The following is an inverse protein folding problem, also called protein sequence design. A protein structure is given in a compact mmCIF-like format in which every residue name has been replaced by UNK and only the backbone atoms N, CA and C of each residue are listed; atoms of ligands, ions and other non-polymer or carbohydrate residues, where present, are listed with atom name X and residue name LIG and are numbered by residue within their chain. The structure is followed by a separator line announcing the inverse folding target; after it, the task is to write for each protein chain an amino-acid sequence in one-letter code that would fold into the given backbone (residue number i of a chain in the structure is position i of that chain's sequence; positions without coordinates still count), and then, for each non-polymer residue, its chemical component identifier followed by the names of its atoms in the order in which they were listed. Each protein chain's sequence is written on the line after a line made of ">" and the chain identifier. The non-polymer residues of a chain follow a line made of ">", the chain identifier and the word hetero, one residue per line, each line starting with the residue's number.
data_IF_240041424131
#
_entry.id   IF_240041424131
#
_cell.length_a   1.000
_cell.length_b   1.000
_cell.length_c   1.000
_cell.angle_alpha   90.00
_cell.angle_beta   90.00
_cell.angle_gamma   90.00
#
_symmetry.space_group_name_H-M   'P 1'
#
loop_
_entity.id
_entity.type
_entity.pdbx_description
1 polymer ?
#
# COMPACT_ATOMS: atom_id res chain seq x y z
N UNK A 1 -0.76 11.01 -13.44
CA UNK A 1 -0.14 12.67 -14.35
C UNK A 1 1.08 11.90 -15.20
N UNK A 2 1.96 11.83 -14.68
CA UNK A 2 3.02 11.11 -15.38
C UNK A 2 3.34 9.86 -16.56
N UNK A 3 2.66 9.02 -16.41
CA UNK A 3 2.22 8.27 -16.84
C UNK A 3 1.01 8.78 -18.64
N UNK A 4 0.14 9.82 -18.55
CA UNK A 4 -0.73 10.07 -19.24
C UNK A 4 0.33 11.37 -20.35
N UNK A 5 1.06 11.69 -19.85
CA UNK A 5 1.82 12.74 -20.34
C UNK A 5 3.40 12.66 -21.09
N UNK A 6 3.79 11.52 -20.67
CA UNK A 6 4.98 10.84 -20.98
C UNK A 6 4.93 9.53 -21.37
N UNK A 7 3.42 9.09 -21.22
CA UNK A 7 3.61 7.49 -22.12
C UNK A 7 2.27 6.98 -22.45
N UNK A 8 1.45 8.14 -23.14
CA UNK A 8 0.33 7.77 -23.94
C UNK A 8 -0.70 7.40 -22.91
N UNK A 9 -0.47 6.99 -22.13
CA UNK A 9 -1.50 6.44 -20.74
C UNK A 9 -2.62 7.23 -20.62
N UNK A 10 -3.80 6.68 -20.00
CA UNK A 10 -5.22 7.30 -20.65
C UNK A 10 -5.85 6.77 -18.71
N UNK A 11 -5.52 7.26 -18.00
CA UNK A 11 -5.82 6.95 -16.55
C UNK A 11 -6.72 8.47 -16.00
N UNK A 12 -7.09 8.18 -15.51
CA UNK A 12 -8.26 9.18 -14.43
C UNK A 12 -7.41 9.48 -13.47
N UNK A 13 -6.59 10.85 -13.35
CA UNK A 13 -5.56 11.24 -12.23
C UNK A 13 -7.04 11.07 -11.08
N UNK A 14 -7.90 11.40 -11.07
CA UNK A 14 -8.93 12.19 -9.84
C UNK A 14 -8.92 10.69 -8.94
N UNK A 15 -9.77 9.29 -9.85
CA UNK A 15 -9.72 8.18 -9.72
C UNK A 15 -8.67 8.05 -8.82
N UNK A 16 -7.46 7.67 -9.23
CA UNK A 16 -6.22 7.45 -8.95
C UNK A 16 -5.89 7.72 -7.25
N UNK A 17 -6.43 8.91 -7.61
CA UNK A 17 -5.83 9.64 -6.15
C UNK A 17 -7.15 9.31 -4.94
N UNK A 18 -8.43 8.91 -5.02
CA UNK A 18 -9.07 8.20 -4.30
C UNK A 18 -9.24 6.77 -3.86
N UNK A 19 -8.05 6.38 -5.14
CA UNK A 19 -8.00 4.95 -4.33
C UNK A 19 -6.61 4.61 -3.91
N UNK A 20 -5.63 5.81 -4.16
CA UNK A 20 -4.68 6.04 -3.23
C UNK A 20 -4.96 6.22 -2.04
N UNK A 21 -6.10 7.18 -1.87
CA UNK A 21 -6.13 7.64 0.06
C UNK A 21 -7.26 6.56 0.40
N UNK A 22 -7.92 5.72 -0.01
CA UNK A 22 -8.54 4.35 0.26
C UNK A 22 -7.41 3.06 0.54
N UNK A 23 -6.56 3.07 -0.43
CA UNK A 23 -6.41 1.64 -0.43
C UNK A 23 -5.67 1.02 1.10
N UNK A 24 -5.32 1.34 2.14
CA UNK A 24 -4.92 1.02 3.30
C UNK A 24 -6.48 0.83 4.67
N UNK A 25 -7.66 1.14 3.87
CA UNK A 25 -8.95 1.56 4.43
C UNK A 25 -8.93 0.35 5.26
N UNK A 26 -8.53 -0.78 4.61
CA UNK A 26 -8.94 -2.34 5.76
C UNK A 26 -7.84 -2.50 6.27
N UNK A 27 -6.87 -1.79 6.28
CA UNK A 27 -5.88 -2.14 7.42
C UNK A 27 -6.43 -1.39 8.91
N UNK A 28 -7.11 -0.77 9.31
CA UNK A 28 -8.20 -0.55 10.15
C UNK A 28 -8.68 -1.85 10.82
N UNK A 29 -9.22 -2.70 10.27
CA UNK A 29 -9.67 -3.61 10.45
C UNK A 29 -8.80 -4.99 11.12
N UNK A 30 -8.08 -5.26 9.74
CA UNK A 30 -6.93 -6.08 10.17
C UNK A 30 -5.63 -6.09 10.90
N UNK A 31 -5.38 -4.67 11.23
CA UNK A 31 -4.10 -4.42 11.57
C UNK A 31 -3.14 -4.73 10.24
N UNK A 32 -1.95 -3.54 10.52
CA UNK A 32 -1.04 -3.20 9.69
C UNK A 32 0.07 -5.12 9.70
N UNK A 33 -0.07 -5.32 8.85
CA UNK A 33 1.07 -6.54 8.40
C UNK A 33 2.24 -6.12 7.97
N UNK A 34 3.42 -6.64 8.24
CA UNK A 34 4.31 -6.46 7.94
C UNK A 34 5.14 -7.15 6.60
N UNK A 35 5.37 -6.69 5.30
CA UNK A 35 5.58 -7.22 4.30
C UNK A 35 6.03 -8.49 4.11
N UNK A 36 7.23 -9.09 4.56
CA UNK A 36 7.63 -10.30 5.27
C UNK A 36 7.19 -11.35 5.16
N UNK A 37 5.93 -10.90 6.18
CA UNK A 37 4.96 -12.02 6.72
C UNK A 37 3.70 -12.02 5.16
N UNK A 38 3.33 -11.27 4.63
CA UNK A 38 2.32 -11.27 3.86
C UNK A 38 2.64 -12.51 2.47
N UNK A 39 3.95 -12.78 2.63
CA UNK A 39 4.68 -13.67 1.39
C UNK A 39 5.55 -14.85 1.84
N UNK A 40 5.48 -14.93 3.09
CA UNK A 40 6.23 -16.29 3.99
C UNK A 40 5.84 -17.14 3.02
N UNK A 41 4.51 -17.64 2.92
CA UNK A 41 4.08 -18.88 2.16
C UNK A 41 2.62 -18.35 1.35
N UNK A 42 2.76 -19.19 -0.27
CA UNK A 42 1.86 -18.42 -0.31
C UNK A 42 0.30 -19.49 -0.09
N UNK A 43 0.10 -20.11 0.62
CA UNK A 43 -0.73 -20.51 1.45
C UNK A 43 -1.61 -19.52 2.31
N UNK A 44 -0.43 -18.75 2.95
CA UNK A 44 -1.06 -17.73 4.56
C UNK A 44 -0.85 -16.55 3.34
N UNK A 45 -0.18 -16.25 2.28
CA UNK A 45 -0.72 -15.11 1.65
C UNK A 45 -2.38 -15.54 0.83
N UNK A 46 -2.63 -16.45 0.25
CA UNK A 46 -4.39 -16.69 0.28
C UNK A 46 -4.76 -16.10 1.13
N UNK A 47 -4.25 -16.79 2.16
CA UNK A 47 -5.41 -16.92 3.37
C UNK A 47 -5.54 -15.48 4.34
N UNK A 48 -4.47 -14.35 4.04
CA UNK A 48 -4.64 -13.27 4.25
C UNK A 48 -5.25 -12.42 3.54
N UNK A 49 -5.60 -12.71 1.84
CA UNK A 49 -6.25 -11.95 1.22
C UNK A 49 -7.83 -11.99 1.38
N UNK A 50 -7.95 -13.30 2.03
CA UNK A 50 -9.49 -13.40 2.23
C UNK A 50 -9.61 -12.85 3.64
N UNK A 51 -8.94 -12.04 4.72
CA UNK A 51 -9.11 -11.83 5.52
C UNK A 51 -9.30 -10.75 5.25
N UNK A 52 -8.39 -9.94 4.35
CA UNK A 52 -8.09 -8.64 4.15
C UNK A 52 -9.74 -8.45 3.40
N UNK A 53 -10.45 -9.30 2.05
CA UNK A 53 -11.36 -9.11 1.22
C UNK A 53 -12.63 -9.15 2.50
N UNK A 54 -12.71 -9.95 3.72
CA UNK A 54 -13.53 -9.94 4.62
C UNK A 54 -13.97 -8.58 5.37
N UNK A 55 -12.45 -7.89 5.85
CA UNK A 55 -12.16 -6.75 6.12
C UNK A 55 -12.98 -5.80 5.78
N UNK A 56 -13.08 -5.59 3.99
CA UNK A 56 -12.88 -4.53 3.39
C UNK A 56 -14.78 -4.71 3.11
N UNK A 57 -15.37 -5.87 2.63
CA UNK A 57 -17.24 -6.46 3.35
C UNK A 57 -17.25 -5.62 4.50
N UNK A 58 -16.91 -5.58 5.46
CA UNK A 58 -17.30 -5.00 6.73
C UNK A 58 -17.71 -3.57 6.57
N UNK A 59 -16.12 -3.41 6.15
CA UNK A 59 -15.80 -1.37 5.52
C UNK A 59 -17.35 -1.08 5.21
N UNK A 60 -17.85 -2.35 3.68
CA UNK A 60 -18.65 -1.91 3.30
C UNK A 60 -19.96 -1.48 3.25
N UNK A 61 -20.51 -2.23 4.80
CA UNK A 61 -21.81 -2.70 5.57
C UNK A 61 -21.39 -1.43 6.31
N UNK A 62 -20.54 -1.04 6.64
CA UNK A 62 -20.71 0.09 7.82
C UNK A 62 -21.16 1.00 6.62
N UNK A 63 -21.22 1.73 5.86
CA UNK A 63 -21.61 2.47 5.10
C UNK A 63 -23.24 2.34 5.36
N UNK A 64 -23.90 3.76 5.07
CA UNK A 64 -25.13 3.81 4.46
C UNK A 64 -25.40 2.75 3.47
N UNK A 65 -26.88 2.16 3.06
CA UNK A 65 -26.84 1.88 1.59
C UNK A 65 -26.92 2.79 0.50
N UNK A 66 -27.40 3.94 0.31
CA UNK A 66 -27.34 4.93 -0.50
C UNK A 66 -25.95 4.88 -1.00
N UNK A 67 -25.17 5.08 -0.19
CA UNK A 67 -23.92 5.52 -0.50
C UNK A 67 -22.78 4.32 -0.83
N UNK A 68 -23.47 2.75 -0.91
CA UNK A 68 -22.26 1.74 -0.80
C UNK A 68 -21.89 1.17 -2.06
N UNK A 69 -22.62 1.69 -2.88
CA UNK A 69 -22.32 1.60 -4.04
C UNK A 69 -21.26 2.38 -4.74
N UNK A 70 -21.21 3.48 -4.44
CA UNK A 70 -20.04 4.63 -5.08
C UNK A 70 -18.86 4.07 -4.14
N UNK A 71 -18.70 3.70 -2.79
CA UNK A 71 -17.67 3.10 -2.06
C UNK A 71 -17.26 1.87 -2.59
N UNK A 72 -17.87 1.10 -3.16
CA UNK A 72 -17.27 -0.31 -3.54
C UNK A 72 -16.42 -0.15 -4.70
N UNK A 73 -17.03 0.64 -5.47
CA UNK A 73 -15.81 1.21 -6.99
C UNK A 73 -14.59 1.34 -6.18
N UNK A 74 -14.53 1.82 -4.89
CA UNK A 74 -13.14 2.53 -4.45
C UNK A 74 -12.99 1.52 -3.50
N UNK A 75 -13.46 0.63 -2.64
CA UNK A 75 -12.71 -0.22 -1.66
C UNK A 75 -12.46 -1.60 -2.20
N UNK A 76 -13.16 -1.87 -3.10
CA UNK A 76 -13.23 -3.42 -4.05
C UNK A 76 -11.78 -3.15 -5.07
N UNK A 77 -11.41 -3.66 -4.67
CA UNK A 77 -9.80 -3.95 -5.32
C UNK A 77 -10.55 -4.53 -6.61
N UNK A 78 -11.21 -5.05 -6.68
CA UNK A 78 -11.88 -5.80 -8.10
C UNK A 78 -12.37 -5.06 -9.41
N UNK A 79 -12.44 -3.53 -8.45
CA UNK A 79 -12.96 -2.98 -9.44
C UNK A 79 -11.91 -2.22 -10.27
N UNK A 80 -10.85 -2.26 -9.89
CA UNK A 80 -9.80 -1.45 -10.44
C UNK A 80 -9.46 -2.24 -11.35
N UNK A 81 -8.75 -0.84 -12.43
CA UNK A 81 -8.01 -1.62 -13.45
C UNK A 81 -6.73 -2.26 -13.29
N UNK A 82 -5.89 -3.06 -13.83
CA UNK A 82 -4.65 -3.49 -13.49
C UNK A 82 -3.48 -1.69 -13.84
N UNK A 83 -3.78 -0.81 -14.26
CA UNK A 83 -3.10 0.38 -14.56
C UNK A 83 -3.15 1.00 -13.21
N UNK A 84 -4.42 0.96 -12.83
CA UNK A 84 -4.44 1.66 -11.48
C UNK A 84 -3.77 1.10 -10.52
N UNK A 85 -4.24 -0.31 -10.25
CA UNK A 85 -3.48 -1.01 -9.10
C UNK A 85 -1.84 -0.68 -9.44
N UNK A 86 -1.42 -0.75 -10.47
CA UNK A 86 0.21 -0.62 -10.53
C UNK A 86 0.59 0.92 -10.34
N UNK A 87 0.00 1.57 -10.84
CA UNK A 87 0.50 3.01 -10.02
C UNK A 87 0.22 3.49 -8.68
N UNK A 88 -0.82 3.08 -7.96
CA UNK A 88 -1.17 3.23 -6.79
C UNK A 88 0.05 2.67 -5.96
N UNK A 89 0.56 1.16 -6.31
CA UNK A 89 1.48 0.46 -5.82
C UNK A 89 2.61 0.47 -6.42
N UNK A 90 2.83 1.75 -6.90
CA UNK A 90 4.32 2.40 -7.40
C UNK A 90 4.33 3.74 -6.33
N UNK A 91 3.28 4.15 -6.02
CA UNK A 91 3.21 5.43 -5.28
C UNK A 91 3.49 5.05 -3.70
N UNK A 92 2.64 4.19 -3.06
CA UNK A 92 2.77 3.22 -2.31
C UNK A 92 4.56 3.14 -1.81
N UNK A 93 5.20 2.33 -2.98
CA UNK A 93 6.31 2.09 -2.44
C UNK A 93 7.41 3.29 -2.60
N UNK A 94 7.46 4.59 -3.31
CA UNK A 94 8.20 5.64 -2.97
C UNK A 94 8.11 6.10 -1.57
N UNK A 95 6.55 6.36 -1.35
CA UNK A 95 5.92 6.70 0.04
C UNK A 95 6.87 5.97 1.32
N UNK A 96 6.70 4.84 0.97
CA UNK A 96 7.99 3.76 1.95
C UNK A 96 9.19 4.34 1.96
N UNK A 97 9.63 4.55 0.53
CA UNK A 97 10.98 4.70 0.26
C UNK A 97 11.86 6.30 0.76
N UNK A 98 10.75 7.47 0.92
CA UNK A 98 10.86 8.61 1.04
C UNK A 98 10.95 8.66 2.76
N UNK A 99 9.82 7.88 3.51
CA UNK A 99 10.13 7.64 5.41
C UNK A 99 11.03 7.13 5.30
N UNK A 100 11.74 6.24 4.59
CA UNK A 100 12.83 5.39 5.29
C UNK A 100 14.36 6.79 5.25
N UNK A 101 14.27 7.47 3.96
CA UNK A 101 15.07 8.75 3.91
C UNK A 101 15.36 9.58 5.41
N UNK A 102 13.95 10.30 5.37
CA UNK A 102 13.72 11.08 6.41
C UNK A 102 14.00 10.16 7.71
N UNK A 103 13.71 9.19 8.03
CA UNK A 103 14.31 8.26 9.84
C UNK A 103 16.16 8.52 9.03
N UNK A 104 16.47 8.05 8.10
CA UNK A 104 18.40 7.93 7.82
C UNK A 104 18.29 9.63 8.27
N UNK A 105 17.91 10.54 7.81
CA UNK A 105 18.27 11.92 7.83
C UNK A 105 17.87 12.41 9.52
N UNK A 106 16.67 11.81 9.87
CA UNK A 106 16.55 12.54 11.32
C UNK A 106 17.53 11.88 12.34
N UNK A 107 17.82 10.73 11.84
CA UNK A 107 19.12 9.49 13.11
C UNK A 107 20.47 10.12 12.82
N UNK A 108 20.76 10.54 11.02
CA UNK A 108 21.95 11.53 11.11
C UNK A 108 22.08 12.81 12.07
N UNK A 109 20.72 13.51 12.17
CA UNK A 109 21.17 15.30 13.17
C UNK A 109 20.72 15.05 14.20
N UNK A 110 20.22 13.43 14.46
CA UNK A 110 20.37 13.30 16.54
C UNK A 110 21.00 12.44 17.00
N UNK A 111 22.03 12.09 15.98
CA UNK A 111 23.02 11.25 16.75
C UNK A 111 24.56 12.47 17.11
N UNK A 112 24.04 12.66 18.24
CA UNK A 112 24.94 12.36 19.68
C UNK A 112 23.96 11.02 20.33
N UNK A 113 24.41 9.88 19.65
CA UNK A 113 24.65 8.66 20.34
C UNK A 113 25.42 7.28 19.86
N UNK A 114 25.50 6.71 20.29
CA UNK A 114 26.92 5.87 19.22
C UNK A 114 26.78 4.53 18.50
N UNK A 115 27.18 4.26 17.23
CA UNK A 115 26.77 3.32 16.52
C UNK A 115 27.27 2.15 16.99
N UNK A 116 26.75 1.44 17.87
CA UNK A 116 27.40 0.01 17.98
C UNK A 116 25.41 -0.83 18.26
N UNK A 117 24.57 -1.46 17.56
CA UNK A 117 23.91 -2.35 17.60
C UNK A 117 22.77 -2.22 16.45
N UNK A 118 22.88 -1.87 15.62
CA UNK A 118 22.09 -1.91 14.42
C UNK A 118 22.07 -2.72 13.71
N UNK A 119 22.45 -4.24 13.97
CA UNK A 119 22.00 -5.19 13.13
C UNK A 119 20.60 -5.52 13.63
N UNK A 120 20.21 -4.82 12.88
CA UNK A 120 18.85 -5.22 12.32
C UNK A 120 18.55 -4.61 10.82
N UNK A 121 18.28 -4.79 9.78
CA UNK A 121 17.67 -4.23 8.24
C UNK A 121 17.21 -3.51 9.17
N UNK A 122 16.50 -2.32 9.31
CA UNK A 122 15.57 -1.69 9.65
C UNK A 122 14.55 -2.20 7.93
N UNK A 123 13.58 -3.17 8.07
CA UNK A 123 12.99 -4.07 7.00
C UNK A 123 12.72 -2.97 6.16
N UNK A 124 13.45 -2.48 5.07
CA UNK A 124 13.17 -2.14 3.55
C UNK A 124 12.55 -3.44 2.56
N UNK A 125 11.84 -4.20 3.53
CA UNK A 125 11.37 -5.63 2.91
C UNK A 125 10.33 -4.83 1.73
N UNK A 126 9.95 -3.59 1.47
CA UNK A 126 9.39 -2.63 0.80
C UNK A 126 10.02 -2.25 -0.44
N UNK A 127 11.64 -2.14 -0.94
CA UNK A 127 12.33 -2.12 -1.15
C UNK A 127 12.51 -3.40 -2.43
N UNK A 128 12.86 -4.84 -1.59
CA UNK A 128 12.93 -6.15 -2.00
C UNK A 128 11.75 -6.51 -2.74
N UNK A 129 10.75 -5.43 -3.06
CA UNK A 129 9.42 -6.31 -3.69
C UNK A 129 10.00 -5.73 -5.58
N UNK A 130 10.73 -5.07 -6.19
CA UNK A 130 10.80 -4.64 -7.24
C UNK A 130 11.59 -5.45 -8.30
N UNK A 131 12.43 -6.50 -8.27
CA UNK A 131 12.98 -6.96 -9.19
C UNK A 131 12.80 -7.63 -9.96
N UNK A 132 11.72 -8.42 -10.02
CA UNK A 132 11.16 -9.91 -10.32
C UNK A 132 9.94 -10.05 -11.28
N UNK A 133 10.08 -9.19 -12.16
CA UNK A 133 9.05 -9.26 -13.82
C UNK A 133 9.37 -11.32 -14.31
#
# INVERSE_FOLDING_TARGET
>A
MIKNRKFNGNLNAERVALLAMYHDASEVITGDMPTPIKYYNPQIAHEYKKIEKVAQQKLLAMIPEELRNDFRSILDEHCYSEDEKLVVKQADALCAYLKCLEELSAATRSSRWPRRGWRKPCSCATARKWSTS
#
